data_IF_796550676893
#
_entry.id   IF_796550676893
#
_cell.length_a   1.000
_cell.length_b   1.000
_cell.length_c   1.000
_cell.angle_alpha   90.00
_cell.angle_beta   90.00
_cell.angle_gamma   90.00
#
_symmetry.space_group_name_H-M   'P 1'
#
loop_
_entity.id
_entity.type
_entity.pdbx_description
1 polymer ?
#
# COMPACT_ATOMS: atom_id res chain seq x y z
N UNK A 1 -0.25 -0.40 14.02
CA UNK A 1 1.21 0.03 13.72
C UNK A 1 0.97 0.72 12.50
N UNK A 2 1.85 2.14 12.89
CA UNK A 2 1.91 3.37 11.79
C UNK A 2 3.12 2.30 10.61
N UNK A 3 3.05 1.86 9.25
CA UNK A 3 3.53 1.50 8.26
C UNK A 3 3.72 3.38 7.44
N UNK A 4 4.80 4.12 7.61
CA UNK A 4 5.25 5.02 6.34
C UNK A 4 4.10 6.32 6.46
N UNK A 5 4.03 6.83 8.24
CA UNK A 5 3.26 7.84 8.11
C UNK A 5 2.03 7.72 8.33
N UNK A 6 1.21 6.74 7.77
CA UNK A 6 -0.28 6.33 7.17
C UNK A 6 -0.83 5.68 8.59
N UNK A 7 -1.65 5.70 9.49
CA UNK A 7 -2.55 5.05 10.38
C UNK A 7 -3.40 4.54 9.86
N UNK A 8 -2.63 2.89 9.56
CA UNK A 8 -2.97 1.54 9.64
C UNK A 8 -3.92 1.32 11.06
N UNK A 9 -4.77 1.05 11.35
CA UNK A 9 -5.93 0.21 12.59
C UNK A 9 -5.41 -1.27 12.16
N UNK A 10 -4.84 -2.01 12.92
CA UNK A 10 -4.53 -3.40 13.24
C UNK A 10 -4.20 -3.69 11.33
N UNK A 11 -4.03 -5.00 11.42
CA UNK A 11 -4.18 -5.85 10.02
C UNK A 11 -5.83 -6.35 9.40
N UNK A 12 -6.38 -5.30 9.89
CA UNK A 12 -8.26 -4.99 9.40
C UNK A 12 -8.95 -5.89 10.85
N UNK A 13 -8.55 -6.25 12.06
CA UNK A 13 -9.13 -6.87 12.83
C UNK A 13 -9.77 -6.07 14.13
N UNK A 14 -9.97 -4.71 13.68
CA UNK A 14 -10.26 -3.26 14.30
C UNK A 14 -11.92 -3.98 14.17
N UNK A 15 -12.55 -3.35 15.66
CA UNK A 15 -13.84 -4.31 16.24
C UNK A 15 -14.81 -2.80 15.91
N UNK A 16 -14.22 -1.72 16.07
CA UNK A 16 -14.20 -0.09 15.86
C UNK A 16 -14.91 0.56 14.66
N UNK A 17 -15.69 0.99 14.26
CA UNK A 17 -15.71 1.73 12.71
C UNK A 17 -14.67 2.99 13.19
N UNK A 18 -13.55 3.29 12.32
CA UNK A 18 -12.71 4.19 12.50
C UNK A 18 -12.43 4.75 11.71
N UNK A 19 -11.42 6.41 11.38
CA UNK A 19 -11.07 7.31 10.43
C UNK A 19 -9.52 6.05 10.39
N UNK A 20 -9.12 6.05 8.58
CA UNK A 20 -8.18 5.75 8.40
C UNK A 20 -7.15 6.23 7.02
N UNK A 21 -6.22 6.15 7.24
CA UNK A 21 -5.44 6.85 6.34
C UNK A 21 -5.34 6.39 4.87
N UNK A 22 -5.75 4.82 4.77
CA UNK A 22 -5.78 4.00 3.40
C UNK A 22 -6.74 2.94 3.80
N UNK A 23 -6.90 2.34 2.81
CA UNK A 23 -7.57 0.74 2.72
C UNK A 23 -6.86 -0.25 1.80
N UNK A 24 -7.19 -1.74 2.32
CA UNK A 24 -6.87 -2.40 0.54
C UNK A 24 -7.61 -2.52 -0.06
N UNK A 25 -7.17 -2.70 -1.56
CA UNK A 25 -8.14 -2.72 -2.68
C UNK A 25 -9.08 -4.25 -2.89
N UNK A 26 -8.53 -4.90 -2.07
CA UNK A 26 -9.76 -5.78 -1.95
C UNK A 26 -11.20 -6.45 -1.46
N UNK A 27 -11.10 -5.08 -0.78
CA UNK A 27 -12.87 -4.93 -0.30
C UNK A 27 -13.55 -3.05 0.11
N UNK A 28 -13.04 -2.60 -0.80
CA UNK A 28 -13.20 -1.10 -0.62
C UNK A 28 -14.27 -0.50 -1.79
N UNK A 29 -15.22 0.67 -1.22
CA UNK A 29 -15.92 1.11 -1.78
C UNK A 29 -15.58 2.87 -2.22
N UNK A 30 -16.27 3.15 -3.12
CA UNK A 30 -15.47 4.72 -3.27
C UNK A 30 -16.93 5.43 -3.61
N UNK A 31 -17.41 6.61 -2.69
CA UNK A 31 -17.76 7.43 -3.84
C UNK A 31 -17.69 7.67 -5.33
N UNK A 32 -18.57 7.96 -6.43
CA UNK A 32 -18.32 8.56 -7.77
C UNK A 32 -17.35 9.69 -7.73
N UNK A 33 -18.15 11.02 -7.14
CA UNK A 33 -17.63 12.28 -6.77
C UNK A 33 -16.43 12.21 -6.17
N UNK A 34 -16.03 11.46 -5.12
CA UNK A 34 -14.72 11.38 -4.53
C UNK A 34 -13.69 10.89 -5.80
N UNK A 35 -13.95 9.44 -6.37
CA UNK A 35 -12.90 9.04 -7.52
C UNK A 35 -12.69 10.48 -8.90
N UNK A 36 -13.86 11.03 -8.78
CA UNK A 36 -13.58 11.64 -10.01
C UNK A 36 -12.88 12.72 -9.78
N UNK A 37 -12.99 13.56 -8.65
CA UNK A 37 -12.41 14.52 -8.39
C UNK A 37 -10.89 13.97 -7.20
N UNK A 38 -10.62 13.15 -7.10
CA UNK A 38 -9.09 12.35 -6.82
C UNK A 38 -8.19 12.40 -8.15
N UNK A 39 -9.19 12.31 -9.31
CA UNK A 39 -8.57 11.69 -10.68
C UNK A 39 -8.53 10.35 -11.17
N UNK A 40 -9.15 9.31 -10.60
CA UNK A 40 -9.08 8.34 -10.88
C UNK A 40 -8.11 7.32 -10.14
N UNK A 41 -7.84 6.22 -10.47
CA UNK A 41 -6.68 5.36 -10.71
C UNK A 41 -5.24 5.50 -11.26
N UNK A 42 -4.17 5.81 -10.64
CA UNK A 42 -3.18 5.90 -11.56
C UNK A 42 -2.45 4.99 -12.41
N UNK A 43 -2.80 4.82 -14.04
CA UNK A 43 -2.53 3.47 -14.60
C UNK A 43 -0.55 3.50 -14.95
N UNK A 44 -0.32 4.36 -14.37
CA UNK A 44 1.08 4.05 -14.30
C UNK A 44 1.64 2.77 -13.51
N UNK A 45 1.00 2.79 -12.34
CA UNK A 45 0.93 1.52 -11.52
C UNK A 45 0.83 0.43 -12.19
N UNK A 46 2.23 -0.33 -12.12
CA UNK A 46 2.17 -1.93 -12.81
C UNK A 46 2.59 -3.34 -12.38
N UNK A 47 2.47 -4.15 -13.08
CA UNK A 47 2.75 -5.05 -12.28
C UNK A 47 1.48 -5.67 -11.61
N UNK A 48 1.94 -5.76 -10.22
CA UNK A 48 1.51 -6.39 -9.04
C UNK A 48 0.64 -4.69 -8.73
N UNK A 49 0.54 -4.32 -9.15
CA UNK A 49 -0.45 -2.42 -8.85
C UNK A 49 0.33 -2.09 -7.35
N UNK A 50 1.36 -2.32 -6.51
CA UNK A 50 1.52 -2.35 -5.17
C UNK A 50 1.25 -0.60 -5.33
N UNK A 51 0.56 -0.28 -3.99
CA UNK A 51 0.63 0.91 -3.22
C UNK A 51 -0.67 1.91 -4.37
N UNK A 52 -1.31 1.57 -5.30
CA UNK A 52 -1.87 2.21 -6.49
C UNK A 52 -3.75 2.62 -5.51
N UNK A 53 -3.90 1.98 -4.40
CA UNK A 53 -5.14 1.91 -3.73
C UNK A 53 -4.37 3.65 -2.51
N UNK A 54 -3.22 3.16 -2.14
CA UNK A 54 -2.65 3.84 -1.37
C UNK A 54 -2.49 5.22 -1.67
N UNK A 55 -1.82 5.62 -2.96
CA UNK A 55 -2.33 6.73 -3.63
C UNK A 55 -3.27 7.14 -3.71
N UNK A 56 -4.75 6.83 -4.70
CA UNK A 56 -5.57 7.25 -4.48
C UNK A 56 -6.55 7.78 -2.90
N UNK A 57 -6.22 6.70 -2.14
CA UNK A 57 -6.46 7.21 -0.74
C UNK A 57 -5.78 8.96 0.11
N UNK A 58 -4.79 8.97 -0.74
CA UNK A 58 -3.86 9.94 -0.44
C UNK A 58 -4.70 11.01 -0.70
N UNK A 59 -4.99 11.21 -2.39
CA UNK A 59 -5.78 11.94 -3.21
C UNK A 59 -6.80 12.37 -2.65
N UNK A 60 -7.55 11.20 -2.29
CA UNK A 60 -9.48 11.49 -1.84
C UNK A 60 -8.93 11.83 -0.36
N UNK A 61 -8.19 11.76 0.53
CA UNK A 61 -7.70 12.77 1.66
C UNK A 61 -6.88 14.28 1.29
N UNK A 62 -6.26 14.68 0.51
CA UNK A 62 -6.13 15.62 0.18
C UNK A 62 -7.33 16.56 -0.37
N UNK A 63 -8.15 15.97 -1.20
CA UNK A 63 -9.49 16.66 -1.02
C UNK A 63 -10.33 17.28 -0.14
N UNK A 64 -10.07 16.78 0.62
CA UNK A 64 -11.13 16.85 2.40
C UNK A 64 -11.70 15.74 2.68
N UNK A 65 -11.85 14.73 1.83
CA UNK A 65 -12.47 13.55 1.84
C UNK A 65 -11.98 12.73 3.18
N UNK A 66 -12.97 12.11 3.73
CA UNK A 66 -12.72 10.75 4.47
C UNK A 66 -12.54 9.58 4.30
N UNK A 67 -11.61 8.31 4.98
CA UNK A 67 -11.82 6.95 5.10
C UNK A 67 -11.90 6.20 6.38
N UNK A 68 -13.25 5.44 6.32
CA UNK A 68 -13.69 4.82 7.10
C UNK A 68 -13.25 3.31 6.97
N UNK A 69 -12.70 2.69 7.90
CA UNK A 69 -13.08 1.54 8.18
C UNK A 69 -13.81 0.80 8.55
N UNK A 70 -14.80 -0.08 8.01
CA UNK A 70 -16.02 -0.75 9.09
C UNK A 70 -15.83 -1.87 8.91
N UNK A 71 -15.51 -2.46 10.41
CA UNK A 71 -15.61 -3.86 10.53
C UNK A 71 -16.61 -4.74 10.69
N UNK A 72 -18.13 -4.90 9.90
CA UNK A 72 -18.65 -5.42 9.69
C UNK A 72 -19.10 -5.39 8.34
N UNK A 73 -18.34 -4.71 7.58
CA UNK A 73 -18.54 -5.00 6.12
C UNK A 73 -17.39 -5.96 5.61
N UNK A 74 -17.19 -7.62 5.85
CA UNK A 74 -16.77 -8.17 5.82
C UNK A 74 -16.47 -9.02 4.68
N UNK A 75 -15.46 -9.86 3.89
CA UNK A 75 -15.88 -10.74 2.92
C UNK A 75 -14.41 -11.68 3.22
N UNK A 76 -14.92 -12.93 2.89
CA UNK A 76 -13.59 -14.20 2.68
C UNK A 76 -12.77 -13.78 1.67
N UNK A 77 -11.70 -13.55 1.64
CA UNK A 77 -11.06 -13.20 0.56
C UNK A 77 -10.50 -14.32 0.23
N UNK A 78 -10.56 -15.20 -1.00
CA UNK A 78 -9.94 -16.18 -1.54
C UNK A 78 -8.44 -16.02 -2.36
N UNK A 79 -7.58 -16.06 -1.86
CA UNK A 79 -6.09 -15.81 -2.05
C UNK A 79 -5.53 -17.17 -3.05
N UNK A 80 -5.93 -17.00 -4.06
CA UNK A 80 -5.61 -18.26 -5.20
C UNK A 80 -4.13 -18.20 -4.88
N UNK A 81 -3.25 -19.56 -5.18
CA UNK A 81 -2.01 -19.31 -5.11
C UNK A 81 -1.26 -19.25 -6.67
N UNK A 82 -2.49 -19.38 -7.51
CA UNK A 82 -1.98 -19.29 -8.85
C UNK A 82 -2.37 -17.40 -9.57
N UNK A 83 -2.63 -16.83 -8.35
CA UNK A 83 -2.48 -15.23 -8.69
C UNK A 83 -1.76 -14.52 -9.51
N UNK A 84 -2.80 -14.74 -10.68
CA UNK A 84 -1.91 -14.15 -12.01
C UNK A 84 -1.47 -12.68 -12.45
N UNK A 85 -1.97 -12.19 -11.32
CA UNK A 85 -0.80 -10.43 -10.72
C UNK A 85 0.18 -11.25 -10.23
N UNK A 86 0.83 -11.52 -9.97
CA UNK A 86 2.28 -12.14 -9.55
C UNK A 86 2.67 -13.53 -10.05
N UNK A 87 2.69 -12.84 -11.66
CA UNK A 87 3.55 -14.03 -12.85
C UNK A 87 4.87 -14.06 -12.29
N UNK A 88 5.54 -15.31 -12.15
CA UNK A 88 6.61 -15.87 -11.37
C UNK A 88 7.76 -15.46 -11.91
N UNK A 89 7.95 -14.23 -12.70
CA UNK A 89 9.20 -13.19 -12.94
C UNK A 89 9.80 -12.17 -11.66
N UNK A 90 10.75 -12.95 -10.93
CA UNK A 90 11.13 -12.31 -9.90
C UNK A 90 11.75 -10.68 -10.39
N UNK A 91 12.47 -10.87 -11.57
CA UNK A 91 12.88 -9.59 -11.85
C UNK A 91 11.90 -8.64 -12.61
N UNK A 92 10.62 -8.93 -12.78
CA UNK A 92 9.81 -7.91 -13.24
C UNK A 92 9.58 -7.40 -11.84
N UNK A 93 8.77 -8.70 -10.66
CA UNK A 93 8.71 -8.22 -9.45
C UNK A 93 9.42 -6.95 -8.99
N UNK A 94 10.41 -7.25 -8.84
CA UNK A 94 11.40 -6.44 -8.55
C UNK A 94 11.50 -5.07 -8.89
N UNK A 95 11.44 -4.95 -10.34
CA UNK A 95 11.44 -3.61 -11.00
C UNK A 95 9.96 -3.17 -10.98
N UNK A 96 9.14 -3.24 -10.87
CA UNK A 96 7.55 -2.82 -10.68
C UNK A 96 7.60 -2.36 -9.43
N UNK A 97 8.10 -3.48 -8.37
CA UNK A 97 8.06 -3.21 -6.58
C UNK A 97 9.17 -1.51 -6.68
N UNK A 98 10.18 -1.51 -7.16
CA UNK A 98 10.96 -0.32 -6.83
C UNK A 98 10.65 0.97 -8.07
N UNK A 99 9.73 0.63 -9.27
CA UNK A 99 8.70 1.67 -9.74
C UNK A 99 7.37 2.34 -9.54
N UNK A 100 6.84 1.67 -8.58
CA UNK A 100 5.45 1.42 -8.07
C UNK A 100 6.15 2.43 -6.67
N UNK A 101 6.93 2.15 -5.73
CA UNK A 101 7.63 2.91 -4.37
C UNK A 101 8.01 4.48 -4.90
N UNK A 102 8.75 4.34 -5.63
CA UNK A 102 8.89 5.83 -6.64
C UNK A 102 7.89 6.81 -7.29
N UNK A 103 7.38 6.30 -7.79
CA UNK A 103 5.97 6.85 -8.40
C UNK A 103 5.03 7.09 -7.26
N UNK A 104 5.04 6.19 -6.16
CA UNK A 104 4.14 6.70 -4.82
C UNK A 104 4.83 7.95 -4.16
N UNK A 105 6.16 7.65 -4.07
CA UNK A 105 6.95 8.69 -3.59
C UNK A 105 6.98 10.24 -4.01
N UNK A 106 7.30 10.27 -5.49
CA UNK A 106 6.87 11.26 -6.47
C UNK A 106 5.60 12.08 -6.17
N UNK A 107 4.84 11.25 -6.17
CA UNK A 107 3.81 11.62 -5.97
C UNK A 107 2.87 12.19 -4.99
N UNK A 108 3.43 11.37 -3.40
CA UNK A 108 3.03 12.25 -1.99
C UNK A 108 4.08 12.72 -1.54
N UNK A 109 5.46 12.53 -1.70
CA UNK A 109 6.17 13.35 -0.76
C UNK A 109 6.96 14.63 -1.57
N UNK A 110 7.58 15.73 -0.92
CA UNK A 110 8.13 16.50 -1.01
C UNK A 110 9.89 16.22 -1.21
N UNK A 111 10.20 16.66 -2.17
CA UNK A 111 11.51 15.85 -3.07
C UNK A 111 12.76 16.15 -1.98
N UNK A 112 12.76 17.39 -1.60
CA UNK A 112 13.89 16.96 0.11
C UNK A 112 13.64 15.91 0.92
N UNK A 113 12.51 14.99 0.90
CA UNK A 113 12.57 14.08 1.70
C UNK A 113 13.33 12.48 0.88
N UNK A 114 13.20 12.62 -0.25
CA UNK A 114 14.09 11.85 -1.35
C UNK A 114 15.44 11.09 -0.34
N UNK A 115 16.69 11.93 0.12
CA UNK A 115 17.18 11.12 0.96
C UNK A 115 17.16 9.79 1.61
N UNK A 116 16.22 10.87 2.85
CA UNK A 116 15.50 9.86 3.89
C UNK A 116 14.59 8.36 2.78
N UNK A 117 14.38 8.53 2.08
CA UNK A 117 12.73 7.60 1.05
C UNK A 117 14.46 6.69 0.88
N UNK A 118 15.49 6.72 0.17
CA UNK A 118 16.63 5.81 -0.57
C UNK A 118 17.02 5.20 1.19
N UNK A 119 17.49 5.77 1.99
CA UNK A 119 18.10 5.21 2.98
C UNK A 119 16.47 4.36 3.67
N UNK A 120 15.72 4.68 3.85
CA UNK A 120 14.95 3.40 4.79
C UNK A 120 14.44 2.41 3.64
N UNK A 121 14.67 2.98 2.07
CA UNK A 121 14.41 1.22 1.53
C UNK A 121 15.28 0.91 1.39
N UNK A 122 16.62 0.87 1.43
CA UNK A 122 17.94 0.29 1.45
C UNK A 122 17.68 -0.75 2.98
N UNK A 123 17.99 -0.10 4.12
CA UNK A 123 17.11 -0.59 5.28
C UNK A 123 16.29 -1.85 5.24
N UNK A 124 15.01 -1.14 4.58
CA UNK A 124 13.61 -2.61 4.47
C UNK A 124 14.41 -3.84 3.26
N UNK A 125 15.61 -3.13 2.88
CA UNK A 125 15.63 -4.52 1.55
C UNK A 125 17.09 -5.04 2.29
N UNK A 126 17.79 -4.65 3.24
CA UNK A 126 18.26 -5.38 4.08
C UNK A 126 17.91 -5.77 4.65
N UNK A 127 16.92 -5.65 5.67
CA UNK A 127 16.02 -6.38 6.76
C UNK A 127 15.37 -7.42 6.26
N UNK A 128 14.81 -6.99 4.84
CA UNK A 128 14.46 -8.23 3.78
C UNK A 128 15.11 -9.74 3.60
N UNK A 129 16.50 -8.91 3.33
CA UNK A 129 17.04 -10.21 2.69
C UNK A 129 18.11 -11.08 3.95
N UNK A 130 17.89 -9.85 5.53
CA UNK A 130 18.38 -10.94 6.40
C UNK A 130 17.16 -11.86 6.75
N UNK A 131 16.12 -11.39 6.58
CA UNK A 131 14.77 -12.78 7.25
C UNK A 131 14.66 -13.59 6.18
N UNK A 132 15.23 -13.28 5.21
CA UNK A 132 15.21 -14.44 3.65
C UNK A 132 16.01 -15.55 4.27
N UNK A 133 17.29 -14.89 4.92
CA UNK A 133 18.35 -15.73 5.19
C UNK A 133 18.48 -16.72 6.83
N UNK A 134 17.89 -15.78 7.72
CA UNK A 134 17.89 -16.36 9.16
C UNK A 134 16.06 -16.09 9.54
N UNK A 135 15.22 -17.09 9.13
CA UNK A 135 13.85 -16.57 9.51
C UNK A 135 13.58 -17.33 11.08
N UNK A 136 14.81 -17.38 12.03
CA UNK A 136 14.41 -17.84 13.29
C UNK A 136 14.82 -16.57 14.05
N UNK A 137 15.48 -15.38 13.74
CA UNK A 137 15.62 -14.80 14.93
C UNK A 137 14.85 -13.42 14.75
N UNK A 138 13.18 -13.84 14.16
CA UNK A 138 12.41 -12.52 14.68
C UNK A 138 11.01 -13.65 15.42
N UNK A 139 10.83 -14.45 16.27
CA UNK A 139 10.07 -14.91 17.08
C UNK A 139 9.99 -14.42 18.63
N UNK A 140 10.19 -13.04 18.43
CA UNK A 140 10.09 -12.67 20.23
C UNK A 140 9.54 -11.24 20.00
#
# INVERSE_FOLDING_TARGET
MRWWNANLIDNFDATIQTYVDHVQGCNVSYRKEALIEAGGFDERYGGSAHLEETDLCMRIRKSGHKIVFEPDAVLIYLRDATDYCRADNYKQRFYWYGHNNMLFFLNNFKHYRFPLFIVSSFIRLVFSAFKRFNPTIMFW
#
